data_IF_828480574173
#
_entry.id   IF_828480574173
#
_cell.length_a   1.000
_cell.length_b   1.000
_cell.length_c   1.000
_cell.angle_alpha   90.00
_cell.angle_beta   90.00
_cell.angle_gamma   90.00
#
_symmetry.space_group_name_H-M   'P 1'
#
loop_
_entity.id
_entity.type
_entity.pdbx_description
1 polymer ?
#
# COMPACT_ATOMS: atom_id res chain seq x y z
N UNK A 1 -68.92 17.23 -13.66
CA UNK A 1 -68.57 17.78 -12.89
C UNK A 1 -68.20 16.81 -12.09
N UNK A 2 -67.00 16.06 -12.01
CA UNK A 2 -66.42 15.65 -10.84
C UNK A 2 -65.45 15.97 -9.93
N UNK A 3 -65.07 17.15 -10.17
CA UNK A 3 -64.06 18.17 -10.18
C UNK A 3 -63.39 18.05 -8.10
N UNK A 4 -64.62 17.59 -7.26
CA UNK A 4 -64.53 17.94 -5.64
C UNK A 4 -64.03 16.51 -5.74
N UNK A 5 -64.28 15.23 -5.72
CA UNK A 5 -63.88 14.06 -5.31
C UNK A 5 -62.40 14.12 -5.92
N UNK A 6 -61.75 14.04 -7.00
CA UNK A 6 -60.75 14.37 -7.32
C UNK A 6 -59.73 15.43 -6.42
N UNK A 7 -60.17 16.50 -6.58
CA UNK A 7 -59.75 17.82 -5.83
C UNK A 7 -58.90 16.63 -4.71
N UNK A 8 -59.65 16.16 -3.61
CA UNK A 8 -59.71 15.83 -2.23
C UNK A 8 -58.75 14.40 -2.29
N UNK A 9 -58.91 14.00 -2.82
CA UNK A 9 -58.05 12.72 -3.37
C UNK A 9 -56.41 13.09 -4.37
N UNK A 10 -56.39 14.13 -4.31
CA UNK A 10 -55.03 14.68 -5.15
C UNK A 10 -54.66 15.25 -3.36
N UNK A 11 -54.99 15.87 -2.96
CA UNK A 11 -54.67 16.52 -1.29
C UNK A 11 -54.06 15.30 -0.41
N UNK A 12 -55.01 14.43 -0.78
CA UNK A 12 -54.79 13.00 0.17
C UNK A 12 -53.39 12.31 -0.42
N UNK A 13 -53.36 12.25 -1.80
CA UNK A 13 -52.02 11.56 -2.01
C UNK A 13 -50.32 12.39 -1.93
N UNK A 14 -50.84 13.37 -1.95
CA UNK A 14 -49.50 14.69 -2.30
C UNK A 14 -49.43 14.55 -0.36
N UNK A 15 -49.91 14.46 0.38
CA UNK A 15 -50.02 14.05 1.87
C UNK A 15 -49.26 12.97 2.55
N UNK A 16 -50.01 11.80 1.95
CA UNK A 16 -49.31 10.58 1.38
C UNK A 16 -47.83 10.72 0.92
N UNK A 17 -47.56 10.83 0.21
CA UNK A 17 -46.11 11.40 -0.60
C UNK A 17 -44.82 11.45 0.56
N UNK A 18 -45.94 13.10 0.74
CA UNK A 18 -44.74 14.05 1.62
C UNK A 18 -44.67 13.30 3.05
N UNK A 19 -45.40 12.26 3.68
CA UNK A 19 -45.24 11.86 5.28
C UNK A 19 -44.30 10.60 4.64
N UNK A 20 -44.25 10.16 3.44
CA UNK A 20 -43.45 9.02 3.32
C UNK A 20 -41.90 9.16 3.13
N UNK A 21 -41.74 11.05 2.29
CA UNK A 21 -40.45 11.20 1.87
C UNK A 21 -40.35 12.11 3.32
N UNK A 22 -40.94 12.52 3.90
CA UNK A 22 -40.28 12.98 4.94
C UNK A 22 -39.73 12.03 6.24
N UNK A 23 -40.26 10.97 6.07
CA UNK A 23 -40.07 10.01 6.98
C UNK A 23 -39.03 9.06 6.90
N UNK A 24 -38.94 8.52 4.93
CA UNK A 24 -37.76 7.74 4.72
C UNK A 24 -36.51 8.70 4.02
N UNK A 25 -37.58 9.72 3.64
CA UNK A 25 -36.17 10.51 2.97
C UNK A 25 -34.66 10.96 3.97
N UNK A 26 -35.05 11.12 4.82
CA UNK A 26 -33.84 11.54 6.11
C UNK A 26 -33.20 10.39 6.13
N UNK A 27 -34.24 9.21 6.10
CA UNK A 27 -33.35 7.94 6.46
C UNK A 27 -32.27 7.54 5.70
N UNK A 28 -33.17 7.79 4.04
CA UNK A 28 -32.28 7.80 2.76
C UNK A 28 -31.21 8.69 2.94
N UNK A 29 -31.09 9.74 3.45
CA UNK A 29 -30.02 10.61 3.25
C UNK A 29 -28.82 10.34 3.71
N UNK A 30 -29.30 9.55 5.57
CA UNK A 30 -28.44 9.83 6.73
C UNK A 30 -27.60 8.07 6.17
N UNK A 31 -28.49 7.10 5.21
CA UNK A 31 -27.02 6.43 4.88
C UNK A 31 -26.10 6.46 3.79
N UNK A 32 -27.07 7.48 2.61
CA UNK A 32 -26.17 7.94 1.76
C UNK A 32 -24.96 9.00 2.41
N UNK A 33 -24.74 9.63 3.03
CA UNK A 33 -23.94 10.24 3.89
C UNK A 33 -22.78 9.02 4.27
N UNK A 34 -23.37 8.18 5.01
CA UNK A 34 -22.76 7.49 5.86
C UNK A 34 -22.14 6.63 4.52
N UNK A 35 -22.59 5.73 3.85
CA UNK A 35 -21.93 5.29 2.74
C UNK A 35 -20.45 6.31 2.27
N UNK A 36 -20.92 7.40 1.45
CA UNK A 36 -20.23 8.53 1.39
C UNK A 36 -18.80 8.73 2.31
N UNK A 37 -19.24 8.96 3.85
CA UNK A 37 -17.95 9.23 4.62
C UNK A 37 -17.27 8.01 4.55
N UNK A 38 -17.80 6.27 4.34
CA UNK A 38 -16.74 5.26 4.37
C UNK A 38 -16.47 5.03 3.13
N UNK A 39 -16.98 5.65 2.38
CA UNK A 39 -15.42 5.45 0.75
C UNK A 39 -14.75 6.54 0.75
N UNK A 40 -15.63 7.62 1.11
CA UNK A 40 -14.21 8.88 1.25
C UNK A 40 -13.02 8.69 2.70
N UNK A 41 -13.66 7.98 3.85
CA UNK A 41 -12.54 7.24 4.60
C UNK A 41 -11.45 6.29 3.48
N UNK A 42 -11.96 5.41 3.38
CA UNK A 42 -11.35 4.65 2.63
C UNK A 42 -10.33 5.33 1.29
N UNK A 43 -10.62 5.53 0.62
CA UNK A 43 -9.98 6.43 -0.67
C UNK A 43 -8.96 7.09 0.32
N UNK A 44 -9.09 7.76 1.19
CA UNK A 44 -8.29 8.78 1.79
C UNK A 44 -6.85 8.22 2.40
N UNK A 45 -7.52 6.82 2.91
CA UNK A 45 -6.26 6.09 2.96
C UNK A 45 -5.41 5.54 2.10
N UNK A 46 -5.97 5.24 0.96
CA UNK A 46 -5.34 4.60 -0.10
C UNK A 46 -4.85 5.48 -1.09
N UNK A 47 -5.17 6.85 -0.97
CA UNK A 47 -4.76 7.80 -1.14
C UNK A 47 -3.24 8.65 -0.29
N UNK A 48 -3.34 8.32 0.39
CA UNK A 48 -2.22 8.14 1.74
C UNK A 48 -1.02 7.04 1.43
N UNK A 49 -1.47 5.75 1.23
CA UNK A 49 -0.07 4.90 1.03
C UNK A 49 -0.02 4.80 -0.30
N UNK A 50 -0.78 5.13 -1.33
CA UNK A 50 -0.34 5.47 -2.98
C UNK A 50 0.61 6.69 -2.65
N UNK A 51 0.81 7.69 -1.99
CA UNK A 51 1.63 8.70 -2.16
C UNK A 51 3.03 8.44 -1.12
N UNK A 52 2.97 8.12 -0.13
CA UNK A 52 3.83 7.18 -0.03
C UNK A 52 4.95 5.85 -0.49
N UNK A 53 3.85 5.42 -1.42
CA UNK A 53 4.60 4.46 -2.43
C UNK A 53 5.34 5.15 -3.57
N UNK A 54 4.81 5.87 -4.07
CA UNK A 54 5.24 6.84 -5.07
C UNK A 54 6.42 7.33 -4.83
N UNK A 55 6.80 8.15 -3.03
CA UNK A 55 8.10 9.01 -2.99
C UNK A 55 9.01 7.34 -2.64
N UNK A 56 9.04 6.39 -2.52
CA UNK A 56 9.84 5.44 -2.04
C UNK A 56 10.26 4.63 -3.39
N UNK A 57 9.26 4.63 -4.04
CA UNK A 57 9.62 4.05 -6.01
C UNK A 57 11.08 5.30 -6.08
N UNK A 58 10.46 6.25 -6.30
CA UNK A 58 11.64 7.29 -6.83
C UNK A 58 12.72 7.11 -6.03
N UNK A 59 12.80 7.18 -4.34
CA UNK A 59 13.96 7.20 -3.85
C UNK A 59 14.82 5.65 -4.09
N UNK A 60 13.96 4.61 -4.55
CA UNK A 60 14.68 3.27 -4.52
C UNK A 60 15.32 2.89 -6.04
N UNK A 61 14.51 4.59 -6.98
CA UNK A 61 14.91 4.59 -8.77
C UNK A 61 16.70 5.10 -8.37
N UNK A 62 16.24 6.65 -7.80
CA UNK A 62 17.61 7.02 -7.35
C UNK A 62 18.93 6.54 -6.94
N UNK A 63 18.48 5.76 -5.66
CA UNK A 63 19.27 4.93 -5.15
C UNK A 63 20.26 3.94 -5.91
N UNK A 64 19.18 2.96 -6.49
CA UNK A 64 19.74 1.73 -7.71
C UNK A 64 20.95 2.99 -8.64
N UNK A 65 20.06 3.45 -9.22
CA UNK A 65 20.81 4.37 -9.95
C UNK A 65 22.24 4.83 -9.75
N UNK A 66 22.39 5.58 -8.34
CA UNK A 66 23.58 5.84 -7.84
C UNK A 66 24.96 4.31 -7.70
N UNK A 67 24.02 3.58 -7.37
CA UNK A 67 24.66 2.12 -7.34
C UNK A 67 25.28 1.99 -8.41
N UNK A 68 24.68 2.21 -9.71
CA UNK A 68 25.14 1.84 -11.16
C UNK A 68 26.18 2.67 -11.39
N UNK A 69 26.50 3.99 -10.65
CA UNK A 69 27.19 4.66 -11.03
C UNK A 69 29.31 4.09 -11.03
N UNK A 70 29.89 4.44 -11.55
CA UNK A 70 31.20 4.02 -11.66
C UNK A 70 31.97 4.38 -10.54
N UNK A 71 32.77 4.46 -9.88
CA UNK A 71 32.74 4.61 -8.50
C UNK A 71 32.15 4.57 -7.56
N UNK A 72 30.75 4.15 -7.55
CA UNK A 72 29.70 4.12 -6.53
C UNK A 72 30.40 3.53 -5.06
N UNK A 73 30.30 3.58 -3.92
CA UNK A 73 30.29 3.67 -2.43
C UNK A 73 28.94 2.64 -2.34
N UNK A 74 29.48 1.24 -2.71
CA UNK A 74 28.07 0.20 -2.71
C UNK A 74 27.37 0.17 -1.15
N UNK A 75 28.36 -0.04 -0.51
CA UNK A 75 28.11 0.01 1.04
C UNK A 75 27.50 0.95 1.33
N UNK A 76 27.51 2.19 1.27
CA UNK A 76 27.15 3.76 1.94
C UNK A 76 25.38 3.54 1.12
N UNK A 77 25.68 2.66 0.11
CA UNK A 77 24.42 2.68 -0.75
C UNK A 77 23.27 1.42 -0.31
N UNK A 78 24.09 -0.04 0.38
CA UNK A 78 23.91 -0.31 0.69
C UNK A 78 22.62 0.13 2.07
N UNK A 79 23.54 0.37 2.89
CA UNK A 79 22.74 1.42 4.18
C UNK A 79 21.79 2.32 3.77
N UNK A 80 21.82 2.78 2.88
CA UNK A 80 20.55 3.96 2.39
C UNK A 80 19.66 3.28 1.86
N UNK A 81 19.86 2.51 1.02
CA UNK A 81 18.50 1.54 0.67
C UNK A 81 17.96 0.89 1.77
N UNK A 82 18.45 -0.09 3.16
CA UNK A 82 18.52 -0.11 4.05
C UNK A 82 17.60 0.77 4.83
N UNK A 83 17.78 1.88 4.91
CA UNK A 83 16.89 2.76 5.89
C UNK A 83 15.71 3.51 4.81
N UNK A 84 15.48 3.42 3.72
CA UNK A 84 14.22 3.23 2.48
C UNK A 84 13.07 2.02 3.31
N UNK A 85 13.73 0.51 3.88
CA UNK A 85 12.66 0.04 3.81
C UNK A 85 12.07 0.09 5.25
N UNK A 86 12.64 0.79 5.81
CA UNK A 86 11.74 0.90 7.39
C UNK A 86 10.34 2.25 7.35
N UNK A 87 11.10 3.02 5.90
CA UNK A 87 9.68 4.33 5.73
C UNK A 87 9.16 3.63 4.37
N UNK A 88 9.20 2.73 4.17
CA UNK A 88 8.55 2.11 2.93
C UNK A 88 7.21 1.18 3.02
N UNK A 89 6.43 1.51 2.46
CA UNK A 89 4.95 0.86 2.56
C UNK A 89 5.10 -0.57 2.23
N UNK A 90 4.53 -1.88 2.84
CA UNK A 90 4.67 -2.85 2.83
C UNK A 90 5.03 -3.90 1.76
N UNK A 91 4.44 -3.34 0.64
CA UNK A 91 4.79 -3.74 -0.75
C UNK A 91 6.44 -3.23 -1.18
N UNK A 92 7.12 -2.33 -0.44
CA UNK A 92 8.43 -1.87 -1.21
C UNK A 92 9.23 -2.24 0.20
N UNK A 93 8.46 -2.56 1.13
CA UNK A 93 9.98 -2.49 2.21
C UNK A 93 10.65 -3.71 1.78
N UNK A 94 10.05 -5.36 1.72
CA UNK A 94 10.45 -6.30 1.06
C UNK A 94 11.72 -6.09 0.24
N UNK A 95 11.26 -5.30 -1.28
CA UNK A 95 12.10 -5.16 -2.21
C UNK A 95 13.34 -4.34 -1.96
N UNK A 96 13.54 -3.05 -0.96
CA UNK A 96 14.25 -2.58 -0.74
C UNK A 96 15.27 -3.55 0.35
N UNK A 97 14.53 -4.16 1.34
CA UNK A 97 15.42 -5.24 2.15
C UNK A 97 16.18 -5.76 1.19
N UNK A 98 15.91 -6.69 0.18
CA UNK A 98 16.11 -7.83 -0.78
C UNK A 98 17.48 -6.73 -1.55
N UNK A 99 16.86 -5.49 -1.58
CA UNK A 99 18.09 -4.71 -3.06
C UNK A 99 19.14 -4.46 -1.91
N UNK A 100 19.00 -3.90 -0.41
CA UNK A 100 19.94 -3.32 0.43
C UNK A 100 20.95 -5.19 1.03
N UNK A 101 20.44 -6.12 0.78
CA UNK A 101 21.01 -7.84 0.95
C UNK A 101 22.22 -7.41 -0.57
N UNK A 102 21.88 -7.19 -1.71
CA UNK A 102 22.16 -7.59 -2.78
C UNK A 102 23.59 -6.40 -2.68
N UNK A 103 23.37 -5.34 -2.61
CA UNK A 103 23.99 -4.16 -2.47
C UNK A 103 25.63 -4.32 -1.34
N UNK A 104 25.28 -4.85 -0.45
CA UNK A 104 26.07 -5.38 0.66
C UNK A 104 26.96 -6.92 0.55
N UNK A 105 26.10 -7.43 -0.54
CA UNK A 105 27.08 -8.83 -0.95
C UNK A 105 27.86 -8.13 -2.06
N UNK A 106 27.59 -7.22 -3.09
CA UNK A 106 28.13 -6.83 -4.27
C UNK A 106 29.48 -5.70 -3.84
N UNK A 107 29.46 -5.57 -2.46
CA UNK A 107 30.43 -4.36 -1.67
C UNK A 107 31.58 -5.30 -0.81
N UNK A 108 31.19 -6.66 -0.94
CA UNK A 108 32.25 -7.82 -0.13
C UNK A 108 31.54 -7.95 0.89
N UNK A 109 30.25 -7.54 1.47
CA UNK A 109 30.01 -7.99 2.98
C UNK A 109 28.56 -8.93 3.06
N UNK A 110 29.43 -10.36 2.67
CA UNK A 110 28.79 -11.28 2.63
C UNK A 110 27.44 -11.75 4.11
N UNK A 111 28.49 -11.49 5.25
CA UNK A 111 28.47 -11.57 6.52
C UNK A 111 26.73 -10.83 6.54
N UNK A 112 26.72 -9.56 5.78
CA UNK A 112 25.80 -8.73 6.44
C UNK A 112 24.55 -8.88 5.39
N UNK A 113 25.11 -9.21 4.06
CA UNK A 113 24.15 -9.56 3.42
C UNK A 113 22.92 -10.96 3.73
N UNK A 114 23.90 -11.75 3.99
CA UNK A 114 23.39 -13.05 4.60
C UNK A 114 22.21 -12.93 5.81
N UNK A 115 22.91 -11.90 7.10
CA UNK A 115 21.51 -11.56 8.07
C UNK A 115 20.24 -10.80 7.27
N UNK A 116 20.49 -9.95 6.37
CA UNK A 116 19.33 -9.34 5.62
C UNK A 116 18.31 -10.31 5.24
N UNK A 117 18.85 -11.52 4.22
CA UNK A 117 18.04 -12.21 3.40
C UNK A 117 17.41 -13.09 4.73
N UNK A 118 17.94 -13.59 5.39
CA UNK A 118 17.30 -14.47 6.52
C UNK A 118 15.78 -13.89 7.41
N UNK A 119 16.40 -12.73 7.71
CA UNK A 119 15.29 -11.36 8.07
C UNK A 119 14.15 -11.95 7.33
N UNK A 120 14.00 -11.49 5.63
CA UNK A 120 13.49 -11.63 5.12
C UNK A 120 13.05 -13.27 4.66
N UNK A 121 13.47 -14.24 4.48
CA UNK A 121 13.67 -15.12 4.54
C UNK A 121 12.42 -16.04 5.85
N UNK A 122 12.31 -15.25 6.39
CA UNK A 122 11.61 -15.66 8.16
C UNK A 122 10.58 -14.90 8.13
N UNK A 123 10.11 -13.53 7.07
CA UNK A 123 9.54 -12.63 7.65
C UNK A 123 8.34 -13.31 6.70
N UNK A 124 7.21 -14.04 7.53
CA UNK A 124 5.68 -14.61 7.68
C UNK A 124 4.87 -13.93 6.86
N UNK A 125 5.08 -12.25 6.68
CA UNK A 125 4.33 -11.34 6.30
C UNK A 125 4.33 -11.34 4.95
N UNK A 126 5.27 -11.79 4.12
CA UNK A 126 6.15 -11.05 3.09
C UNK A 126 5.17 -12.78 2.01
N UNK A 127 5.01 -11.91 0.68
CA UNK A 127 4.86 -12.50 -0.25
C UNK A 127 5.73 -14.09 -0.56
N UNK A 128 5.25 -15.16 -0.88
CA UNK A 128 5.64 -16.50 -1.18
C UNK A 128 7.39 -16.25 -2.24
N UNK A 129 6.96 -15.27 -3.11
CA UNK A 129 8.49 -15.36 -3.77
C UNK A 129 9.18 -14.59 -3.79
N UNK A 130 8.58 -13.71 -2.95
CA UNK A 130 9.86 -13.05 -2.51
C UNK A 130 10.65 -13.69 -1.08
N UNK A 131 10.16 -14.56 -0.33
CA UNK A 131 10.74 -15.81 0.08
C UNK A 131 11.56 -16.70 -0.33
N UNK A 132 10.91 -17.24 -1.06
CA UNK A 132 11.76 -18.04 -2.01
C UNK A 132 13.40 -17.47 -2.61
N UNK A 133 13.43 -16.16 -3.57
CA UNK A 133 13.68 -15.14 -3.78
C UNK A 133 14.95 -15.05 -2.57
N UNK A 134 14.26 -14.55 -1.74
CA UNK A 134 15.77 -14.41 -0.39
C UNK A 134 16.19 -15.62 0.02
N UNK A 135 15.91 -17.25 -0.10
CA UNK A 135 16.29 -17.87 -0.05
C UNK A 135 17.09 -18.34 -0.82
N UNK A 136 16.88 -18.48 -2.07
CA UNK A 136 17.78 -18.42 -3.40
C UNK A 136 19.48 -17.91 -3.04
N UNK A 137 19.12 -16.19 -2.77
CA UNK A 137 19.82 -15.55 -2.95
C UNK A 137 20.75 -15.97 -1.74
N UNK A 138 20.74 -16.21 -0.44
CA UNK A 138 20.95 -16.72 0.20
C UNK A 138 22.18 -17.62 0.65
N UNK A 139 21.90 -18.73 -0.03
CA UNK A 139 21.71 -20.56 -0.68
C UNK A 139 23.21 -20.18 -1.60
N UNK A 140 23.45 -19.27 -2.46
CA UNK A 140 24.23 -19.15 -3.45
C UNK A 140 25.63 -18.35 -2.67
N UNK A 141 25.98 -17.26 -1.93
CA UNK A 141 26.92 -17.22 -0.78
C UNK A 141 27.30 -17.92 0.52
N UNK A 142 26.52 -18.69 0.24
CA UNK A 142 26.40 -19.58 1.57
C UNK A 142 26.97 -20.94 1.48
N UNK A 143 26.64 -21.32 0.29
CA UNK A 143 27.63 -22.11 -0.51
C UNK A 143 29.02 -22.20 -0.55
N UNK A 144 29.51 -20.70 -1.34
CA UNK A 144 31.19 -20.14 -1.31
C UNK A 144 31.61 -20.09 -0.06
N UNK A 145 31.06 -20.25 0.56
CA UNK A 145 31.60 -19.87 2.23
C UNK A 145 31.85 -21.29 3.26
N UNK A 146 31.61 -22.39 2.63
CA UNK A 146 31.78 -23.84 3.08
C UNK A 146 32.53 -24.88 2.28
#
# INVERSE_FOLDING_TARGET
>A
MPDLVDEVNEELRAERAQRLTRRFGGLFAAVALLVLAGVGGWQGWNWYEARQAGRTAEAFLATTRDAAAEGADTRAIATRMAGLANDAPPGYRVLTRLRAAALAADAGDKPAALTIWNTVAGDSGADFLYLDLARLMWAVPALETA
#
